data_IF_798396258525
#
_entry.id   IF_798396258525
#
_cell.length_a   1.000
_cell.length_b   1.000
_cell.length_c   1.000
_cell.angle_alpha   90.00
_cell.angle_beta   90.00
_cell.angle_gamma   90.00
#
_symmetry.space_group_name_H-M   'P 1'
#
loop_
_entity.id
_entity.type
_entity.pdbx_description
1 polymer ?
#
# COMPACT_ATOMS: atom_id res chain seq x y z
N UNK A 1 -10.11 11.91 -6.64
CA UNK A 1 -9.63 10.38 -6.41
C UNK A 1 -9.04 11.29 -4.52
N UNK A 2 -9.83 10.45 -4.38
CA UNK A 2 -9.36 11.15 -2.35
C UNK A 2 -8.24 10.55 -1.85
N UNK A 3 -7.47 10.84 -1.00
CA UNK A 3 -6.56 10.68 -0.92
C UNK A 3 -6.17 9.10 -0.78
N UNK A 4 -7.09 9.22 0.70
CA UNK A 4 -7.42 7.48 1.06
C UNK A 4 -7.16 6.43 -0.89
N UNK A 5 -7.86 6.81 -1.54
CA UNK A 5 -8.07 5.90 -2.69
C UNK A 5 -6.56 6.13 -3.53
N UNK A 6 -5.65 7.31 -3.61
CA UNK A 6 -4.30 7.21 -4.05
C UNK A 6 -3.60 6.38 -2.93
N UNK A 7 -3.46 6.21 -2.12
CA UNK A 7 -2.73 5.38 -1.28
C UNK A 7 -3.02 4.03 -1.60
N UNK A 8 -4.45 3.42 -1.73
CA UNK A 8 -4.56 2.30 -2.22
C UNK A 8 -4.14 2.33 -3.64
N UNK A 9 -4.21 2.73 -4.83
CA UNK A 9 -3.73 2.68 -5.84
C UNK A 9 -2.29 2.32 -5.95
N UNK A 10 -1.69 3.68 -4.92
CA UNK A 10 -0.08 3.18 -4.90
C UNK A 10 0.28 1.39 -4.53
N UNK A 11 -0.21 1.25 -3.79
CA UNK A 11 -0.40 0.01 -2.82
C UNK A 11 -0.71 -1.33 -3.90
N UNK A 12 -1.96 -1.03 -4.38
CA UNK A 12 -1.58 -1.96 -5.25
C UNK A 12 -0.78 -2.38 -6.50
N UNK A 13 -0.20 -1.02 -7.25
CA UNK A 13 0.97 -1.18 -7.96
C UNK A 13 2.15 -1.57 -6.89
N UNK A 14 2.40 -1.36 -6.38
CA UNK A 14 3.79 -1.82 -5.56
C UNK A 14 3.64 -3.38 -5.48
N UNK A 15 2.49 -3.74 -4.90
CA UNK A 15 2.01 -5.30 -4.87
C UNK A 15 2.68 -5.96 -5.92
N UNK A 16 2.12 -5.19 -7.25
CA UNK A 16 2.09 -5.96 -8.56
C UNK A 16 3.56 -6.06 -9.00
N UNK A 17 4.55 -5.10 -8.57
CA UNK A 17 5.58 -4.83 -8.91
C UNK A 17 6.28 -5.71 -8.29
N UNK A 18 6.04 -5.97 -6.70
CA UNK A 18 6.65 -6.77 -5.80
C UNK A 18 6.36 -8.34 -6.19
N UNK A 19 5.51 -8.67 -6.79
CA UNK A 19 4.51 -10.01 -7.57
C UNK A 19 5.87 -10.17 -8.67
N UNK A 20 5.47 -9.37 -9.73
CA UNK A 20 6.51 -9.62 -10.76
C UNK A 20 7.67 -9.84 -10.61
N UNK A 21 8.31 -8.77 -9.75
CA UNK A 21 10.15 -8.51 -9.63
C UNK A 21 10.77 -9.85 -8.99
N UNK A 22 10.02 -10.22 -7.46
CA UNK A 22 10.12 -11.47 -7.11
C UNK A 22 9.83 -12.81 -7.49
N UNK A 23 9.14 -13.00 -8.39
CA UNK A 23 8.56 -14.38 -9.15
C UNK A 23 9.48 -13.93 -10.53
N UNK A 24 9.69 -12.78 -10.90
CA UNK A 24 10.94 -13.03 -11.92
C UNK A 24 12.37 -13.37 -11.66
N UNK A 25 12.84 -13.21 -10.44
CA UNK A 25 13.94 -13.50 -9.57
C UNK A 25 13.82 -14.74 -9.27
N UNK A 26 12.87 -15.21 -8.62
CA UNK A 26 12.51 -16.49 -8.14
C UNK A 26 12.95 -17.68 -9.27
N UNK A 27 11.92 -17.96 -10.19
CA UNK A 27 11.85 -18.28 -11.44
C UNK A 27 13.21 -18.36 -12.06
N UNK A 28 14.07 -17.49 -12.28
CA UNK A 28 15.69 -17.24 -12.46
C UNK A 28 16.45 -18.10 -11.53
N UNK A 29 16.43 -18.13 -10.51
CA UNK A 29 17.34 -18.72 -9.75
C UNK A 29 16.57 -20.42 -9.80
N UNK A 30 15.66 -20.29 -9.88
CA UNK A 30 14.76 -22.15 -10.59
C UNK A 30 15.53 -23.08 -11.22
N UNK A 31 15.55 -22.06 -12.53
CA UNK A 31 16.13 -22.52 -13.65
C UNK A 31 17.41 -22.70 -13.62
N UNK A 32 18.03 -22.84 -12.26
CA UNK A 32 20.11 -22.71 -12.60
C UNK A 32 20.48 -23.29 -10.89
N UNK A 33 19.45 -23.58 -10.50
CA UNK A 33 19.62 -23.83 -8.78
C UNK A 33 18.32 -25.28 -8.58
N UNK A 34 18.59 -25.84 -7.79
CA UNK A 34 18.20 -27.13 -7.12
C UNK A 34 17.15 -26.04 -5.63
N UNK A 35 16.67 -26.39 -5.53
CA UNK A 35 15.86 -25.33 -4.32
C UNK A 35 16.48 -25.53 -3.03
N UNK A 36 17.25 -26.13 -2.71
CA UNK A 36 18.10 -26.09 -1.32
C UNK A 36 19.26 -25.18 -1.34
N UNK A 37 19.66 -24.88 -2.85
CA UNK A 37 20.63 -24.16 -2.92
C UNK A 37 20.09 -22.55 -2.98
N UNK A 38 19.49 -22.27 -2.70
CA UNK A 38 18.60 -20.82 -3.11
C UNK A 38 18.70 -20.06 -1.81
N UNK A 39 19.35 -19.05 -1.58
CA UNK A 39 19.00 -18.38 -0.61
C UNK A 39 18.30 -17.17 -0.49
N UNK A 40 17.25 -18.10 -0.40
CA UNK A 40 15.68 -16.87 -0.46
C UNK A 40 15.87 -15.89 0.48
N UNK A 41 15.84 -16.43 1.89
CA UNK A 41 15.29 -15.86 3.09
C UNK A 41 15.82 -14.02 3.49
N UNK A 42 16.94 -13.58 2.84
CA UNK A 42 17.38 -12.48 2.54
C UNK A 42 16.82 -11.62 1.71
N UNK A 43 16.60 -12.58 0.43
CA UNK A 43 15.71 -11.67 -0.39
C UNK A 43 14.48 -11.47 -0.02
N UNK A 44 13.71 -12.43 0.42
CA UNK A 44 11.87 -12.30 1.02
C UNK A 44 11.83 -11.59 2.26
N UNK A 45 13.10 -11.24 3.01
CA UNK A 45 12.77 -9.99 4.05
C UNK A 45 13.25 -8.74 3.38
N UNK A 46 14.16 -8.83 2.76
CA UNK A 46 14.33 -7.16 2.04
C UNK A 46 13.43 -6.83 1.43
N UNK A 47 12.35 -7.61 0.62
CA UNK A 47 11.63 -7.13 0.01
C UNK A 47 10.01 -6.96 0.59
N UNK A 48 10.28 -7.69 1.64
CA UNK A 48 8.97 -6.80 2.59
C UNK A 48 9.63 -6.03 3.39
N UNK A 49 10.47 -5.50 3.77
CA UNK A 49 11.07 -4.42 4.40
C UNK A 49 11.31 -3.09 3.45
N UNK A 50 11.61 -3.00 1.91
CA UNK A 50 11.06 -2.03 1.24
C UNK A 50 9.83 -1.77 0.48
N UNK A 51 8.71 -2.84 0.96
CA UNK A 51 7.62 -2.63 0.56
C UNK A 51 6.65 -1.78 1.46
N UNK A 52 7.25 -2.30 2.96
CA UNK A 52 6.44 -1.84 4.27
C UNK A 52 7.45 -0.16 4.22
N UNK A 53 8.73 0.15 3.62
CA UNK A 53 9.05 1.59 3.57
C UNK A 53 8.46 1.89 2.50
N UNK A 54 8.48 1.43 1.30
CA UNK A 54 7.41 2.34 0.27
C UNK A 54 6.03 2.72 0.20
N UNK A 55 5.44 1.62 1.53
CA UNK A 55 4.33 2.26 1.77
C UNK A 55 4.21 3.58 2.90
N UNK A 56 4.87 3.08 3.97
CA UNK A 56 5.30 4.24 4.68
C UNK A 56 6.02 5.94 4.03
N UNK A 57 6.49 5.53 3.26
CA UNK A 57 7.38 6.61 2.02
C UNK A 57 5.57 7.34 1.30
N UNK A 58 5.14 6.54 0.69
CA UNK A 58 4.08 6.71 0.48
C UNK A 58 2.73 7.50 0.88
N UNK A 59 2.65 7.14 2.52
CA UNK A 59 2.00 7.82 3.13
C UNK A 59 2.39 9.06 3.61
N UNK A 60 3.69 9.23 3.82
CA UNK A 60 3.95 10.68 4.18
C UNK A 60 3.97 11.65 3.35
N UNK A 61 4.03 11.36 1.92
CA UNK A 61 4.12 12.38 0.82
C UNK A 61 3.24 12.98 0.31
N UNK A 62 1.80 11.74 0.92
CA UNK A 62 0.29 11.94 0.22
C UNK A 62 -0.64 12.87 1.24
N UNK A 63 0.25 12.55 2.55
CA UNK A 63 -0.31 13.69 3.44
C UNK A 63 0.35 14.68 3.96
N UNK A 64 1.80 14.93 3.42
CA UNK A 64 2.21 16.71 3.73
C UNK A 64 2.09 17.24 2.23
N UNK A 65 2.02 16.39 1.02
CA UNK A 65 1.54 17.13 -0.25
C UNK A 65 0.07 17.98 0.02
N UNK A 66 -0.76 17.10 0.33
CA UNK A 66 -2.40 17.36 0.45
C UNK A 66 -2.82 18.21 1.66
N UNK A 67 -2.27 18.34 2.99
CA UNK A 67 -2.80 18.90 3.82
C UNK A 67 -1.65 20.16 4.56
N UNK A 68 -0.10 19.65 4.49
CA UNK A 68 0.66 20.22 5.52
C UNK A 68 1.13 21.26 4.00
N UNK A 69 1.38 21.24 2.42
CA UNK A 69 1.79 22.42 1.49
C UNK A 69 1.16 23.43 1.64
N UNK A 70 -0.02 22.93 1.11
CA UNK A 70 -0.74 23.96 1.32
C UNK A 70 -1.00 25.12 2.03
N UNK A 71 -0.84 24.66 3.93
CA UNK A 71 -1.50 25.44 4.64
C UNK A 71 0.42 26.24 4.90
N UNK A 72 1.63 25.69 5.07
CA UNK A 72 2.49 26.24 4.70
C UNK A 72 2.83 27.24 3.55
N UNK A 73 2.18 27.24 2.80
CA UNK A 73 2.08 28.08 1.59
C UNK A 73 1.27 29.19 1.03
N UNK A 74 -0.03 29.14 2.32
CA UNK A 74 -1.27 29.82 2.28
C UNK A 74 -0.67 31.14 3.44
N UNK A 75 0.49 30.49 4.48
CA UNK A 75 0.79 31.81 5.98
C UNK A 75 2.45 32.28 5.26
N UNK A 76 3.16 31.15 4.43
CA UNK A 76 4.57 31.79 4.57
C UNK A 76 4.54 32.59 3.15
N UNK A 77 4.01 32.31 2.04
CA UNK A 77 4.12 32.88 0.90
C UNK A 77 4.04 34.29 0.57
N UNK A 78 2.56 35.57 1.38
CA UNK A 78 2.09 36.29 1.74
C UNK A 78 4.04 36.97 2.32
N UNK A 79 4.48 36.17 3.04
CA UNK A 79 5.68 37.39 4.26
C UNK A 79 6.83 36.92 3.20
N UNK A 80 7.27 36.29 2.43
CA UNK A 80 8.09 35.79 1.45
C UNK A 80 7.59 37.09 0.36
N UNK A 81 6.22 37.17 -0.52
CA UNK A 81 6.00 38.10 -1.34
C UNK A 81 6.28 39.37 -0.77
N UNK A 82 6.10 40.05 0.44
CA UNK A 82 6.06 41.27 1.11
C UNK A 82 7.85 41.66 1.10
N UNK A 83 8.39 40.64 1.29
CA UNK A 83 9.92 40.75 1.76
C UNK A 83 10.64 40.80 0.82
N UNK A 84 10.30 39.86 -0.25
CA UNK A 84 11.03 39.88 -1.59
C UNK A 84 10.47 41.21 -3.33
N UNK A 85 9.66 41.42 -2.66
CA UNK A 85 9.09 42.81 -3.85
C UNK A 85 8.73 41.27 -4.93
N UNK A 86 8.12 40.38 -4.63
CA UNK A 86 7.47 39.39 -5.72
C UNK A 86 5.98 39.77 -5.50
N UNK A 87 5.12 39.67 -6.92
CA UNK A 87 4.02 39.75 -6.78
C UNK A 87 3.03 38.31 -6.60
N UNK A 88 2.65 38.76 -5.57
CA UNK A 88 1.84 37.31 -4.76
C UNK A 88 1.56 36.90 -5.75
N UNK A 89 1.60 35.51 -5.73
CA UNK A 89 0.32 34.44 -6.36
C UNK A 89 -0.97 35.03 -6.66
N UNK A 90 -1.72 35.05 -8.10
CA UNK A 90 -2.98 35.42 -7.65
C UNK A 90 -4.14 34.18 -6.84
N UNK A 91 -3.67 32.98 -6.81
CA UNK A 91 -4.36 31.89 -6.46
C UNK A 91 -3.43 31.07 -5.53
N UNK A 92 -3.75 31.34 -4.36
CA UNK A 92 -3.52 30.85 -3.00
C UNK A 92 -4.30 29.23 -3.01
N UNK A 93 -3.20 28.44 -3.76
CA UNK A 93 -4.35 27.00 -3.35
C UNK A 93 -5.36 26.69 -2.16
N UNK A 94 -6.49 26.89 -2.71
CA UNK A 94 -7.45 26.42 -1.62
C UNK A 94 -7.07 25.35 -0.71
N UNK A 95 -6.96 25.57 0.68
CA UNK A 95 -6.72 24.76 1.34
C UNK A 95 -7.92 24.20 1.70
N UNK A 96 -8.50 22.47 0.86
CA UNK A 96 -9.19 21.87 0.54
C UNK A 96 -9.96 21.03 1.86
N UNK A 97 -10.63 22.12 2.58
CA UNK A 97 -11.55 22.14 3.35
C UNK A 97 -12.57 21.22 3.01
N UNK A 98 -12.67 19.65 3.25
CA UNK A 98 -13.61 18.80 2.41
C UNK A 98 -14.98 19.26 3.38
N UNK A 99 -15.89 19.79 2.41
CA UNK A 99 -17.33 20.37 2.87
C UNK A 99 -18.21 19.49 3.64
N UNK A 100 -17.86 17.96 3.30
CA UNK A 100 -18.27 17.02 3.54
C UNK A 100 -18.18 17.07 5.79
N UNK A 101 -19.51 16.83 5.89
CA UNK A 101 -19.26 16.77 7.55
C UNK A 101 -18.41 16.01 8.04
N UNK A 102 -17.56 16.54 8.84
CA UNK A 102 -16.19 15.32 9.20
C UNK A 102 -16.57 14.17 9.34
N UNK A 103 -17.76 13.78 9.99
CA UNK A 103 -18.25 12.56 10.80
C UNK A 103 -18.94 11.98 9.74
N UNK A 104 -18.99 12.15 8.58
CA UNK A 104 -19.77 11.05 7.34
C UNK A 104 -18.60 10.50 6.84
N UNK A 105 -17.30 11.34 6.16
CA UNK A 105 -16.14 11.27 5.73
C UNK A 105 -15.58 9.67 6.68
N UNK A 106 -15.35 10.01 7.93
CA UNK A 106 -15.00 9.25 8.69
C UNK A 106 -16.03 7.58 8.62
N UNK A 107 -17.13 8.16 9.14
CA UNK A 107 -18.17 6.83 8.92
C UNK A 107 -17.44 5.68 7.75
N UNK A 108 -18.08 6.63 6.37
CA UNK A 108 -17.65 5.71 4.90
C UNK A 108 -16.23 5.37 5.05
N UNK A 109 -15.20 6.05 5.16
CA UNK A 109 -14.08 5.33 5.31
C UNK A 109 -13.66 4.22 6.48
N UNK A 110 -13.94 3.82 7.37
CA UNK A 110 -14.17 3.05 8.51
C UNK A 110 -14.98 1.70 8.10
N UNK A 111 -16.20 1.87 7.61
CA UNK A 111 -17.08 0.35 7.06
C UNK A 111 -15.93 0.38 5.45
N UNK A 112 -15.64 0.94 4.65
CA UNK A 112 -14.74 0.13 3.46
C UNK A 112 -13.49 -0.23 4.15
N UNK A 113 -13.01 0.30 5.25
CA UNK A 113 -12.36 -0.41 5.84
C UNK A 113 -12.25 -1.48 6.50
N UNK A 114 -13.24 -2.10 7.18
CA UNK A 114 -13.73 -3.14 7.78
C UNK A 114 -14.02 -4.22 6.84
N UNK A 115 -15.15 -3.75 5.65
CA UNK A 115 -15.33 -4.80 4.56
C UNK A 115 -14.29 -5.06 3.96
N UNK A 116 -13.40 -4.21 3.70
CA UNK A 116 -12.05 -4.89 2.89
C UNK A 116 -11.16 -6.22 3.59
N UNK A 117 -11.09 -5.43 4.73
CA UNK A 117 -10.32 -6.36 6.13
C UNK A 117 -10.69 -7.82 6.49
N UNK A 118 -12.55 -7.92 5.92
CA UNK A 118 -12.85 -9.15 6.16
C UNK A 118 -12.56 -9.73 4.66
N UNK A 119 -12.31 -9.37 3.73
CA UNK A 119 -11.96 -10.06 2.48
C UNK A 119 -10.39 -10.44 2.44
N UNK A 120 -9.50 -9.94 3.31
CA UNK A 120 -8.10 -10.17 3.02
C UNK A 120 -7.69 -11.32 4.31
N UNK A 121 -9.07 -11.39 5.21
CA UNK A 121 -8.59 -12.10 6.25
C UNK A 121 -9.25 -13.41 6.11
N UNK A 122 -10.41 -13.67 5.30
CA UNK A 122 -10.56 -14.69 4.47
C UNK A 122 -9.90 -15.49 4.13
N UNK A 123 -9.09 -14.46 2.87
CA UNK A 123 -7.85 -15.34 1.98
C UNK A 123 -6.43 -15.51 2.95
N UNK A 124 -6.11 -14.47 3.56
CA UNK A 124 -5.26 -15.09 4.84
C UNK A 124 -5.20 -16.47 5.70
N UNK A 125 -6.48 -16.62 6.15
CA UNK A 125 -7.42 -17.98 6.78
C UNK A 125 -6.82 -18.97 6.02
N UNK A 126 -7.35 -18.82 5.06
CA UNK A 126 -6.57 -19.86 3.49
C UNK A 126 -5.43 -20.32 3.78
N UNK A 127 -4.86 -19.18 3.18
CA UNK A 127 -2.89 -19.19 3.36
C UNK A 127 -2.49 -19.67 4.04
N UNK A 128 -2.88 -19.48 5.79
CA UNK A 128 -2.47 -20.04 7.14
C UNK A 128 -2.96 -21.85 7.23
N UNK A 129 -4.12 -21.80 6.46
CA UNK A 129 -4.69 -23.51 6.93
C UNK A 129 -3.55 -24.19 5.69
N UNK A 130 -3.62 -23.70 4.71
CA UNK A 130 -2.42 -24.15 3.50
C UNK A 130 -1.00 -24.62 4.24
N UNK A 131 -0.14 -23.10 4.50
CA UNK A 131 0.79 -23.59 5.08
C UNK A 131 1.44 -24.04 6.75
N UNK A 132 0.11 -24.54 7.44
CA UNK A 132 -0.34 -25.25 8.51
C UNK A 132 -0.35 -26.89 8.01
N UNK A 133 -1.07 -27.70 6.93
CA UNK A 133 -1.06 -28.39 6.16
C UNK A 133 -0.01 -28.68 5.47
N UNK A 134 1.19 -27.98 4.52
CA UNK A 134 1.98 -28.38 4.39
C UNK A 134 2.92 -28.83 6.03
N UNK A 135 3.28 -27.40 6.95
CA UNK A 135 4.19 -27.94 7.45
C UNK A 135 3.69 -29.20 8.27
N UNK A 136 2.50 -29.88 8.49
CA UNK A 136 1.92 -31.38 8.99
C UNK A 136 2.36 -32.32 7.92
N UNK A 137 3.11 -32.02 6.56
CA UNK A 137 3.06 -33.20 5.59
C UNK A 137 4.91 -33.29 5.28
N UNK A 138 5.33 -32.12 6.69
CA UNK A 138 6.86 -32.06 6.54
C UNK A 138 7.17 -31.41 4.88
N UNK A 139 6.64 -30.46 4.96
CA UNK A 139 6.82 -29.99 3.48
C UNK A 139 8.64 -28.85 3.65
N UNK A 140 9.15 -28.64 2.70
CA UNK A 140 10.61 -27.65 2.93
C UNK A 140 10.04 -26.67 3.27
N UNK A 141 10.67 -25.10 4.47
CA UNK A 141 10.96 -24.51 4.70
C UNK A 141 10.47 -23.49 3.23
N UNK A 142 10.94 -23.54 2.23
CA UNK A 142 11.21 -23.04 0.92
C UNK A 142 9.71 -22.64 0.53
N UNK A 143 8.69 -23.98 0.62
CA UNK A 143 7.02 -24.09 -0.10
C UNK A 143 6.68 -23.18 0.41
N UNK A 144 6.62 -23.37 1.81
CA UNK A 144 5.92 -22.64 3.10
C UNK A 144 6.35 -21.43 3.20
N UNK A 145 7.23 -21.01 2.87
CA UNK A 145 7.97 -19.55 3.54
C UNK A 145 7.20 -18.71 1.75
N UNK A 146 7.12 -19.22 0.88
CA UNK A 146 6.53 -18.80 -0.75
C UNK A 146 5.02 -19.09 -0.37
N UNK A 147 4.25 -19.78 -0.02
CA UNK A 147 3.16 -19.95 0.46
C UNK A 147 2.62 -18.68 0.54
N UNK A 148 3.15 -18.54 2.13
CA UNK A 148 2.83 -17.75 2.86
C UNK A 148 2.64 -16.04 2.23
N UNK A 149 4.26 -15.71 1.84
CA UNK A 149 4.36 -14.82 1.03
C UNK A 149 3.57 -14.59 -0.17
N UNK A 150 3.66 -15.23 -0.93
CA UNK A 150 2.39 -15.37 -1.94
C UNK A 150 1.01 -15.27 -2.02
N UNK A 151 0.38 -15.80 -1.13
CA UNK A 151 -1.20 -15.99 0.05
C UNK A 151 -0.83 -14.70 0.75
N UNK A 152 0.37 -13.85 0.98
CA UNK A 152 0.43 -12.48 1.59
C UNK A 152 -0.39 -11.70 0.55
N UNK A 153 0.77 -11.75 -0.49
CA UNK A 153 0.29 -10.50 -1.54
C UNK A 153 -0.63 -10.54 -1.94
N UNK A 154 -1.02 -11.94 -2.23
CA UNK A 154 -2.64 -12.11 -3.05
C UNK A 154 -3.64 -11.30 -2.16
N UNK A 155 -3.69 -11.96 -0.84
CA UNK A 155 -4.94 -11.40 0.24
C UNK A 155 -5.21 -9.74 -0.01
N UNK A 156 -3.65 -9.12 -0.08
CA UNK A 156 -3.46 -7.13 -0.63
C UNK A 156 -3.88 -6.72 -1.36
N UNK A 157 -3.75 -7.44 -2.51
CA UNK A 157 -4.27 -6.82 -4.07
C UNK A 157 -5.65 -7.43 -4.22
N UNK A 158 -6.23 -8.29 -3.33
CA UNK A 158 -7.37 -8.68 -3.39
C UNK A 158 -8.18 -7.29 -2.67
N UNK A 159 -7.90 -7.06 -1.51
CA UNK A 159 -8.38 -5.83 -0.48
C UNK A 159 -7.84 -4.54 -1.06
N UNK A 160 -6.97 -4.62 -1.95
CA UNK A 160 -6.78 -3.31 -2.28
C UNK A 160 -8.21 -3.08 -3.25
N UNK A 161 -8.28 -3.87 -4.10
CA UNK A 161 -9.17 -4.04 -5.41
C UNK A 161 -11.20 -3.90 -4.85
N UNK A 162 -10.44 -4.49 -3.36
CA UNK A 162 -12.02 -4.33 -3.07
C UNK A 162 -12.32 -2.72 -2.41
N UNK A 163 -11.24 -2.68 -2.04
CA UNK A 163 -11.61 -1.04 -1.41
C UNK A 163 -11.28 -0.17 -2.74
N UNK A 164 -11.09 -0.06 -3.60
CA UNK A 164 -10.89 0.43 -5.12
C UNK A 164 -12.81 0.71 -5.72
N UNK A 165 -13.17 -0.84 -5.74
CA UNK A 165 -14.71 -1.02 -6.10
C UNK A 165 -15.66 -0.28 -5.14
N UNK A 166 -15.35 -0.46 -3.59
CA UNK A 166 -16.02 0.04 -2.77
C UNK A 166 -15.58 2.07 -2.89
N UNK A 167 -14.51 2.73 -2.95
CA UNK A 167 -14.58 3.59 -3.14
C UNK A 167 -15.41 4.29 -4.59
N UNK A 168 -15.22 3.74 -5.87
CA UNK A 168 -15.87 3.84 -6.93
C UNK A 168 -17.55 3.87 -6.72
N UNK A 169 -17.79 2.85 -6.09
CA UNK A 169 -19.35 2.92 -6.04
C UNK A 169 -20.29 3.65 -4.85
N UNK A 170 -19.05 4.60 -4.37
CA UNK A 170 -19.42 5.85 -3.34
C UNK A 170 -20.37 4.97 -2.25
N UNK A 171 -20.11 3.76 -1.42
CA UNK A 171 -20.28 3.20 -0.35
C UNK A 171 -19.24 3.44 0.91
#
# INVERSE_FOLDING_TARGET
MNHQEKTVWAELFANFAVLIGYSAWLLGQLAQKDVSEIEYGWVLVSVFLLNILFSIVTQIVLVVSAHVAPVIAAHVGPVIAERTGRPMPLEVPAVQNDTRSPGLVDVRDKDIRSRSNTTGMNIMSLVALAALALAAFEVGFFEIAHVLFFGGLMASVAMNIAKIWFYRKGV
#
